data_IF_122978026186
#
_entry.id   IF_122978026186
#
_cell.length_a   1.000
_cell.length_b   1.000
_cell.length_c   1.000
_cell.angle_alpha   90.00
_cell.angle_beta   90.00
_cell.angle_gamma   90.00
#
_symmetry.space_group_name_H-M   'P 1'
#
loop_
_entity.id
_entity.type
_entity.pdbx_description
1 polymer ?
#
# COMPACT_ATOMS: atom_id res chain seq x y z
N UNK A 1 12.18 17.74 5.18
CA UNK A 1 11.61 18.82 5.59
C UNK A 1 12.10 19.88 6.68
N UNK A 2 12.14 19.19 8.06
CA UNK A 2 12.66 19.37 8.91
C UNK A 2 13.91 20.56 8.59
N UNK A 3 14.75 20.17 7.65
CA UNK A 3 16.81 21.24 7.49
C UNK A 3 15.52 22.45 7.08
N UNK A 4 14.53 21.72 6.10
CA UNK A 4 14.21 23.26 4.86
C UNK A 4 13.70 24.51 5.72
N UNK A 5 12.48 23.90 6.76
CA UNK A 5 11.84 24.92 7.71
C UNK A 5 13.07 25.59 8.72
N UNK A 6 14.04 25.06 8.89
CA UNK A 6 14.67 25.63 9.82
C UNK A 6 16.23 26.59 9.14
N UNK A 7 16.32 26.05 8.30
CA UNK A 7 17.35 27.13 6.97
C UNK A 7 17.11 27.63 6.48
N UNK A 8 15.60 27.98 5.77
CA UNK A 8 15.06 28.83 4.60
C UNK A 8 13.81 29.46 5.11
N UNK A 9 12.98 28.52 5.99
CA UNK A 9 11.80 29.46 5.68
C UNK A 9 11.75 30.78 7.08
N UNK A 10 11.85 30.19 8.43
CA UNK A 10 12.10 30.90 9.16
C UNK A 10 12.96 32.55 9.10
N UNK A 11 14.39 32.09 8.62
CA UNK A 11 15.06 33.35 8.12
C UNK A 11 13.87 34.47 7.07
N UNK A 12 13.41 33.53 6.61
CA UNK A 12 12.55 34.43 5.12
C UNK A 12 11.16 34.92 5.12
N UNK A 13 10.33 34.34 6.61
CA UNK A 13 9.68 34.96 7.17
C UNK A 13 9.64 35.95 8.00
N UNK A 14 11.29 36.04 8.94
CA UNK A 14 11.36 37.12 9.68
C UNK A 14 12.09 38.27 8.90
N UNK A 15 12.53 37.95 7.75
CA UNK A 15 12.65 39.15 7.08
C UNK A 15 11.77 39.71 6.22
N UNK A 16 10.72 38.90 5.63
CA UNK A 16 9.46 39.56 5.12
C UNK A 16 8.85 40.50 6.70
N UNK A 17 8.84 39.81 7.82
CA UNK A 17 8.14 40.45 8.54
C UNK A 17 8.75 41.54 8.94
N UNK A 18 10.15 42.00 8.71
CA UNK A 18 11.22 42.98 9.32
C UNK A 18 10.44 44.49 7.92
N UNK A 19 10.75 43.82 6.58
CA UNK A 19 10.79 44.48 5.51
C UNK A 19 9.08 45.25 5.59
N UNK A 20 8.06 44.21 5.46
CA UNK A 20 6.94 44.59 5.62
C UNK A 20 6.76 45.68 6.70
N UNK A 21 6.77 45.72 8.18
CA UNK A 21 7.24 46.91 9.31
C UNK A 21 8.27 47.71 8.98
N UNK A 22 9.13 47.68 8.30
CA UNK A 22 9.55 48.98 7.62
C UNK A 22 8.75 49.56 6.51
N UNK A 23 8.35 48.90 5.68
CA UNK A 23 7.50 49.62 4.48
C UNK A 23 5.83 50.25 5.49
N UNK A 24 5.64 49.40 5.87
CA UNK A 24 4.19 50.31 6.67
C UNK A 24 4.12 50.59 7.31
N UNK A 25 5.46 51.44 8.47
CA UNK A 25 5.71 52.35 9.33
C UNK A 25 6.23 53.49 7.79
N UNK A 26 7.03 53.51 7.14
CA UNK A 26 7.18 54.53 6.00
C UNK A 26 6.27 55.07 5.62
N UNK A 27 5.22 53.88 4.93
CA UNK A 27 3.86 54.65 3.73
C UNK A 27 3.00 55.66 4.95
N UNK A 28 2.74 54.84 5.90
CA UNK A 28 1.75 55.27 7.13
C UNK A 28 2.26 56.38 7.81
N UNK A 29 3.66 57.00 7.82
CA UNK A 29 4.22 58.03 8.24
C UNK A 29 4.25 59.39 7.02
N UNK A 30 4.63 58.49 5.98
CA UNK A 30 4.46 59.42 4.96
C UNK A 30 2.45 60.24 4.66
N UNK A 31 1.74 59.21 4.71
CA UNK A 31 0.38 59.52 4.62
C UNK A 31 -0.17 60.17 5.88
N UNK A 32 0.10 59.82 7.05
CA UNK A 32 -0.23 60.39 7.99
C UNK A 32 0.13 61.80 8.34
N UNK A 33 1.33 61.84 7.88
CA UNK A 33 1.76 63.42 7.51
C UNK A 33 1.75 64.61 7.21
N UNK A 34 0.97 63.61 5.68
CA UNK A 34 -0.08 64.57 4.59
C UNK A 34 -1.77 64.73 5.21
N UNK A 35 -1.65 63.89 6.74
CA UNK A 35 -3.36 64.02 7.13
C UNK A 35 -3.56 64.66 8.16
N UNK A 36 -2.26 65.46 8.84
CA UNK A 36 -2.23 66.46 10.07
C UNK A 36 -4.08 66.60 10.82
N UNK A 37 -4.33 65.99 10.84
CA UNK A 37 -5.69 65.95 11.74
C UNK A 37 -6.33 65.13 12.63
N UNK A 38 -5.22 63.86 12.88
CA UNK A 38 -5.53 62.74 14.21
C UNK A 38 -4.72 63.14 15.44
N UNK A 39 -5.14 62.78 16.37
CA UNK A 39 -4.59 63.01 18.20
C UNK A 39 -3.93 61.94 17.85
N UNK A 40 -2.89 62.12 18.93
CA UNK A 40 -1.91 60.99 19.10
C UNK A 40 -2.36 59.72 19.40
N UNK A 41 -3.67 59.45 19.99
CA UNK A 41 -4.22 58.60 20.77
C UNK A 41 -4.96 57.74 19.56
N UNK A 42 -5.68 58.33 18.45
CA UNK A 42 -6.27 58.27 17.29
C UNK A 42 -5.12 57.84 16.06
N UNK A 43 -4.13 58.03 16.03
CA UNK A 43 -3.07 57.41 15.78
C UNK A 43 -2.55 55.68 16.16
N UNK A 44 -2.34 55.99 17.48
CA UNK A 44 -1.66 54.71 18.17
C UNK A 44 -2.59 53.69 17.67
N UNK A 45 -4.13 54.23 17.79
CA UNK A 45 -5.44 53.28 18.08
C UNK A 45 -5.17 52.54 16.11
N UNK A 46 -4.98 53.53 15.33
CA UNK A 46 -5.11 52.56 13.90
C UNK A 46 -3.73 51.99 13.75
N UNK A 47 -2.90 52.74 14.33
CA UNK A 47 -1.49 51.60 14.00
C UNK A 47 -1.74 49.99 14.60
N UNK A 48 -2.42 50.25 15.73
CA UNK A 48 -3.12 48.94 16.12
C UNK A 48 -3.89 47.85 15.55
N UNK A 49 -4.66 48.78 15.14
CA UNK A 49 -5.12 47.93 14.36
C UNK A 49 -5.06 47.59 12.72
N UNK A 50 -3.98 48.39 12.09
CA UNK A 50 -3.21 47.91 11.03
C UNK A 50 -2.35 46.28 11.22
N UNK A 51 -1.59 46.08 12.36
CA UNK A 51 -0.63 45.40 12.63
C UNK A 51 -1.14 44.40 12.70
N UNK A 52 -2.88 44.55 13.90
CA UNK A 52 -3.58 43.09 14.15
C UNK A 52 -3.99 42.36 12.54
N UNK A 53 -4.64 43.11 12.11
CA UNK A 53 -5.10 42.68 10.71
C UNK A 53 -3.84 42.18 10.04
N UNK A 54 -3.06 42.54 9.96
CA UNK A 54 -2.13 42.29 9.14
C UNK A 54 -1.05 41.11 9.65
N UNK A 55 -1.19 40.85 11.17
CA UNK A 55 -0.32 39.65 11.22
C UNK A 55 -1.25 38.56 11.39
N UNK A 56 -3.08 39.04 11.89
CA UNK A 56 -3.83 37.69 11.46
C UNK A 56 -3.85 37.32 10.18
N UNK A 57 -3.90 37.94 9.19
CA UNK A 57 -3.52 37.80 7.46
C UNK A 57 -2.17 36.45 7.26
N UNK A 58 -1.22 37.20 7.45
CA UNK A 58 0.12 36.50 7.79
C UNK A 58 0.09 35.01 8.74
N UNK A 59 -0.22 35.29 10.04
CA UNK A 59 -0.66 34.08 10.66
C UNK A 59 -1.88 33.01 9.61
N UNK A 60 -3.03 33.28 9.11
CA UNK A 60 -3.68 32.57 8.23
C UNK A 60 -3.00 31.62 7.01
N UNK A 61 -2.22 32.78 6.08
CA UNK A 61 -1.41 32.11 5.90
C UNK A 61 -0.67 30.93 5.78
N UNK A 62 0.14 31.45 6.93
CA UNK A 62 1.08 30.10 7.37
C UNK A 62 0.45 28.84 7.60
N UNK A 63 -0.94 29.38 8.61
CA UNK A 63 -1.64 28.08 8.88
C UNK A 63 -2.18 27.16 7.65
N UNK A 64 -2.32 27.90 6.38
CA UNK A 64 -2.85 26.92 4.84
C UNK A 64 -1.66 26.60 4.60
N UNK A 65 -0.89 27.26 4.86
CA UNK A 65 0.35 26.40 3.65
C UNK A 65 0.97 25.06 4.80
N UNK A 66 0.51 25.20 5.83
CA UNK A 66 0.84 23.98 6.92
C UNK A 66 -0.12 22.70 6.68
N UNK A 67 -1.34 23.43 6.35
CA UNK A 67 -2.71 22.64 6.37
C UNK A 67 -2.17 21.58 4.58
N UNK A 68 -1.91 22.77 3.76
CA UNK A 68 -1.43 21.71 2.35
C UNK A 68 -0.52 20.60 2.82
N UNK A 69 0.38 20.80 3.23
CA UNK A 69 1.86 20.07 3.28
C UNK A 69 1.40 19.14 3.96
N UNK A 70 0.58 19.15 5.39
CA UNK A 70 -0.15 18.04 6.11
C UNK A 70 -1.12 16.87 5.25
N UNK A 71 -1.40 17.43 4.60
CA UNK A 71 -2.77 16.69 3.69
C UNK A 71 -1.29 16.02 2.11
N UNK A 72 -0.21 16.82 1.94
CA UNK A 72 0.23 15.87 0.97
C UNK A 72 1.14 14.85 1.69
N UNK A 73 1.35 14.81 3.03
CA UNK A 73 2.18 14.05 3.89
C UNK A 73 0.74 12.95 4.15
N UNK A 74 -0.13 13.82 4.30
CA UNK A 74 -1.18 12.45 4.81
C UNK A 74 -1.41 11.48 3.72
N UNK A 75 -1.45 11.80 2.71
CA UNK A 75 -1.71 11.23 0.97
C UNK A 75 -0.63 10.23 1.22
N UNK A 76 1.16 10.76 1.18
CA UNK A 76 2.03 9.68 1.07
C UNK A 76 1.74 8.56 2.48
N UNK A 77 1.45 9.20 3.25
CA UNK A 77 1.07 7.79 4.38
C UNK A 77 0.76 6.78 4.02
N UNK A 78 -0.74 7.30 3.71
CA UNK A 78 -1.37 6.55 2.50
C UNK A 78 -0.96 6.06 1.74
N UNK A 79 -0.73 6.07 0.49
CA UNK A 79 0.04 5.01 -0.39
C UNK A 79 0.81 4.40 0.50
N UNK A 80 1.98 4.70 1.16
CA UNK A 80 2.71 3.47 1.04
C UNK A 80 2.23 2.55 2.11
N UNK A 81 1.37 2.85 3.03
CA UNK A 81 0.45 2.22 3.92
C UNK A 81 -0.14 1.19 3.09
N UNK A 82 -0.74 1.85 2.32
CA UNK A 82 -1.41 0.82 1.00
C UNK A 82 -0.49 0.01 0.18
N UNK A 83 1.07 0.22 -0.03
CA UNK A 83 2.10 -0.38 -0.31
C UNK A 83 2.41 -1.62 0.33
N UNK A 84 2.92 -1.15 1.76
CA UNK A 84 3.32 -1.74 3.34
C UNK A 84 2.29 -2.80 3.39
N UNK A 85 1.08 -2.90 3.19
CA UNK A 85 0.19 -3.71 3.61
C UNK A 85 -0.33 -4.98 2.48
N UNK A 86 0.39 -4.64 1.63
CA UNK A 86 0.45 -5.60 0.72
C UNK A 86 0.47 -7.37 0.98
N UNK A 87 -0.12 -8.09 0.99
CA UNK A 87 0.37 -9.65 1.35
C UNK A 87 1.31 -9.73 0.23
N UNK A 88 2.49 -10.33 0.71
CA UNK A 88 3.24 -11.11 -0.18
C UNK A 88 3.22 -12.72 -0.15
N UNK A 89 2.38 -13.17 -1.03
CA UNK A 89 2.41 -14.69 -0.98
C UNK A 89 3.39 -15.21 -1.88
N UNK A 90 3.89 -16.27 -1.40
CA UNK A 90 4.69 -16.91 -2.00
C UNK A 90 4.21 -17.97 -2.24
N UNK A 91 4.03 -19.17 -3.32
CA UNK A 91 3.90 -20.36 -3.56
C UNK A 91 5.32 -21.21 -3.33
N UNK A 92 5.84 -22.21 -2.97
CA UNK A 92 6.21 -23.55 -2.90
C UNK A 92 5.76 -24.83 -2.73
N UNK A 93 5.63 -25.30 -4.20
CA UNK A 93 5.02 -27.10 -4.06
C UNK A 93 6.55 -27.73 -3.61
N UNK A 94 5.92 -28.39 -2.45
CA UNK A 94 7.14 -29.19 -1.80
C UNK A 94 6.99 -30.87 -2.82
N UNK A 95 7.72 -31.39 -3.30
CA UNK A 95 7.96 -32.32 -3.66
C UNK A 95 7.44 -33.93 -2.59
N UNK A 96 6.36 -34.07 -3.00
CA UNK A 96 5.80 -35.72 -2.22
C UNK A 96 6.33 -36.66 -2.93
N UNK A 97 6.31 -37.61 -2.40
CA UNK A 97 6.80 -39.10 -3.27
C UNK A 97 6.11 -39.80 -3.60
N UNK A 98 5.92 -39.20 -5.26
CA UNK A 98 5.32 -40.24 -6.21
C UNK A 98 5.03 -41.66 -6.00
N UNK A 99 4.19 -42.29 -5.62
CA UNK A 99 4.45 -43.84 -5.54
C UNK A 99 3.31 -44.43 -6.30
N UNK A 100 3.40 -45.59 -6.52
CA UNK A 100 2.69 -46.27 -7.87
C UNK A 100 1.15 -46.88 -6.77
N UNK A 101 -0.10 -47.28 -7.10
CA UNK A 101 -1.24 -47.17 -6.57
C UNK A 101 -1.34 -45.99 -5.31
N UNK A 102 -1.21 -45.14 -5.60
CA UNK A 102 -1.59 -44.03 -4.92
C UNK A 102 -1.71 -42.74 -5.50
N UNK A 103 -2.42 -41.96 -5.07
CA UNK A 103 -2.82 -40.72 -5.65
C UNK A 103 -1.94 -40.12 -5.61
N UNK A 104 -1.25 -38.79 -6.48
CA UNK A 104 -0.55 -38.30 -6.84
C UNK A 104 -0.77 -36.60 -5.59
N UNK A 105 -0.22 -36.55 -4.76
CA UNK A 105 -0.45 -35.02 -3.80
C UNK A 105 0.38 -34.25 -3.45
N UNK A 106 0.57 -32.76 -3.57
CA UNK A 106 1.45 -31.66 -3.36
C UNK A 106 0.97 -31.22 -2.48
N UNK A 107 2.14 -30.57 -1.76
CA UNK A 107 1.68 -29.08 -0.64
C UNK A 107 2.15 -28.24 -1.20
N UNK A 108 1.24 -27.39 -1.74
CA UNK A 108 1.54 -25.40 -1.99
C UNK A 108 1.47 -24.83 -0.19
N UNK A 109 2.41 -24.48 -0.19
CA UNK A 109 2.97 -24.16 0.73
C UNK A 109 2.54 -22.01 0.55
N UNK A 110 1.71 -21.57 1.56
CA UNK A 110 1.43 -20.12 1.05
C UNK A 110 2.27 -19.45 2.64
N UNK A 111 3.05 -18.01 2.40
CA UNK A 111 3.28 -17.11 3.04
C UNK A 111 2.56 -16.16 2.88
N UNK A 112 2.75 -15.27 4.15
CA UNK A 112 2.75 -13.99 3.98
C UNK A 112 3.80 -13.15 4.39
N UNK A 113 4.85 -12.85 3.70
CA UNK A 113 5.66 -11.93 4.12
C UNK A 113 5.56 -10.19 3.76
N UNK A 114 4.09 -10.10 3.62
CA UNK A 114 3.86 -7.96 4.07
C UNK A 114 3.30 -8.32 5.47
N UNK A 115 3.16 -7.23 6.35
CA UNK A 115 3.31 -6.35 7.65
C UNK A 115 2.42 -6.35 8.02
N UNK A 116 1.15 -6.80 7.49
CA UNK A 116 -0.70 -6.88 7.33
C UNK A 116 -0.87 -8.41 7.38
N UNK A 117 -1.99 -8.80 7.94
CA UNK A 117 -2.83 -10.01 7.38
C UNK A 117 -3.50 -10.29 6.15
N UNK A 118 -3.46 -10.84 5.16
CA UNK A 118 -3.33 -11.13 4.41
C UNK A 118 -4.90 -11.88 4.26
N UNK A 119 -5.95 -11.39 3.49
CA UNK A 119 -6.99 -12.07 2.96
C UNK A 119 -6.59 -13.38 3.12
N UNK A 120 -7.14 -14.68 2.93
CA UNK A 120 -7.06 -15.81 2.38
C UNK A 120 -7.27 -15.85 1.37
N UNK A 121 -6.54 -15.67 0.09
CA UNK A 121 -6.95 -15.89 -1.10
C UNK A 121 -7.08 -17.37 -1.03
N UNK A 122 -8.74 -17.55 -1.73
CA UNK A 122 -9.67 -18.85 -2.35
C UNK A 122 -9.03 -19.22 -2.86
N UNK A 123 -8.37 -21.35 -3.05
CA UNK A 123 -7.71 -21.30 -3.98
C UNK A 123 -8.14 -22.61 -3.98
N UNK A 124 -8.02 -23.22 -5.46
CA UNK A 124 -8.39 -24.47 -5.93
C UNK A 124 -6.98 -25.16 -6.68
N UNK A 125 -7.06 -26.45 -6.20
CA UNK A 125 -5.92 -26.85 -6.71
C UNK A 125 -5.90 -28.40 -7.28
N UNK A 126 -5.19 -28.76 -8.09
CA UNK A 126 -5.60 -30.03 -9.07
C UNK A 126 -4.44 -31.02 -9.05
N UNK A 127 -4.41 -31.83 -9.39
CA UNK A 127 -2.93 -32.50 -10.12
C UNK A 127 -3.25 -33.84 -10.95
N UNK A 128 -3.02 -33.02 -12.28
CA UNK A 128 -3.04 -33.77 -13.46
C UNK A 128 -1.94 -34.46 -13.84
N UNK A 129 -2.08 -35.40 -14.58
CA UNK A 129 -0.94 -36.30 -15.16
C UNK A 129 -1.01 -37.27 -16.58
N UNK A 130 -0.16 -37.37 -17.20
CA UNK A 130 -0.10 -38.21 -18.06
C UNK A 130 0.33 -37.06 -19.86
N UNK A 131 -0.55 -38.05 -20.64
CA UNK A 131 -0.34 -37.36 -22.28
C UNK A 131 -0.91 -35.77 -22.42
N UNK A 132 -2.22 -35.60 -21.71
CA UNK A 132 -2.69 -34.78 -21.83
C UNK A 132 -3.19 -33.84 -21.01
N UNK A 133 -2.42 -34.23 -19.76
CA UNK A 133 -1.80 -33.43 -18.32
C UNK A 133 -2.45 -31.71 -18.87
N UNK A 134 -1.55 -31.38 -19.39
CA UNK A 134 -1.75 -29.93 -20.35
C UNK A 134 -3.31 -29.76 -20.46
N UNK A 135 -3.93 -30.24 -21.24
CA UNK A 135 -5.03 -30.20 -21.79
C UNK A 135 -6.35 -29.85 -20.83
N UNK A 136 -5.94 -30.98 -19.84
CA UNK A 136 -7.17 -31.27 -18.95
C UNK A 136 -6.98 -30.27 -18.40
N UNK A 137 -5.77 -29.46 -17.60
CA UNK A 137 -5.77 -28.87 -16.87
C UNK A 137 -6.27 -27.57 -17.68
N UNK A 138 -5.87 -27.44 -18.96
CA UNK A 138 -6.72 -26.14 -19.26
C UNK A 138 -8.32 -26.29 -18.88
N UNK A 139 -8.75 -27.42 -19.66
CA UNK A 139 -10.06 -27.89 -19.80
C UNK A 139 -10.55 -26.86 -17.92
N UNK A 140 -10.20 -27.45 -17.10
CA UNK A 140 -10.07 -27.68 -15.55
C UNK A 140 -9.84 -26.13 -15.13
N UNK A 141 -9.28 -25.39 -15.74
CA UNK A 141 -9.06 -23.75 -15.60
C UNK A 141 -10.62 -23.29 -15.80
N UNK A 142 -11.08 -23.44 -17.41
CA UNK A 142 -12.40 -22.99 -18.07
C UNK A 142 -13.55 -23.16 -16.97
N UNK A 143 -13.27 -24.81 -16.67
CA UNK A 143 -14.42 -25.12 -16.42
C UNK A 143 -15.47 -24.02 -14.88
N UNK A 144 -14.39 -23.44 -14.37
CA UNK A 144 -14.66 -22.81 -13.34
C UNK A 144 -15.34 -21.42 -14.14
N UNK A 145 -15.00 -20.95 -14.66
CA UNK A 145 -15.35 -19.49 -15.46
C UNK A 145 -14.89 -18.39 -14.86
N UNK A 146 -15.90 -17.41 -14.81
CA UNK A 146 -16.12 -16.28 -13.90
C UNK A 146 -16.59 -16.66 -12.35
N UNK A 147 -16.89 -17.44 -12.43
CA UNK A 147 -17.86 -17.42 -11.04
C UNK A 147 -17.33 -17.71 -9.83
N UNK A 148 -17.01 -16.92 -9.00
CA UNK A 148 -16.73 -16.85 -7.64
C UNK A 148 -17.16 -18.46 -6.89
N UNK A 149 -16.25 -18.90 -7.07
CA UNK A 149 -16.34 -20.58 -6.16
C UNK A 149 -16.71 -20.01 -4.77
N UNK A 150 -17.69 -20.74 -4.30
CA UNK A 150 -17.87 -20.77 -2.59
C UNK A 150 -17.30 -22.23 -1.64
N UNK A 151 -15.97 -21.55 -2.00
CA UNK A 151 -14.83 -22.60 -1.02
C UNK A 151 -14.88 -22.12 0.24
N UNK A 152 -15.03 -22.92 1.33
CA UNK A 152 -14.23 -22.44 2.65
C UNK A 152 -12.98 -21.80 2.76
N UNK A 153 -13.30 -20.63 2.97
CA UNK A 153 -11.71 -19.57 2.93
C UNK A 153 -11.33 -18.72 3.48
N UNK A 154 -12.17 -18.53 4.69
CA UNK A 154 -12.15 -17.44 5.71
C UNK A 154 -11.01 -17.41 6.43
N UNK A 155 -9.60 -17.94 6.20
CA UNK A 155 -8.69 -17.80 7.15
C UNK A 155 -8.24 -16.54 6.58
N UNK A 156 -7.88 -15.69 7.50
CA UNK A 156 -6.88 -14.50 7.72
C UNK A 156 -5.65 -14.93 7.61
N UNK A 157 -4.18 -15.10 6.72
CA UNK A 157 -3.16 -15.50 6.77
C UNK A 157 -2.05 -13.81 7.40
N UNK A 158 -1.96 -14.29 8.73
CA UNK A 158 -1.15 -13.56 9.10
C UNK A 158 0.12 -12.81 8.69
N UNK A 159 0.84 -11.58 9.24
CA UNK A 159 2.25 -11.66 8.95
C UNK A 159 2.72 -13.15 9.12
N UNK A 160 3.78 -13.23 8.32
CA UNK A 160 4.66 -14.86 8.92
C UNK A 160 6.06 -14.34 10.33
N UNK A 161 5.44 -14.34 11.29
CA UNK A 161 6.12 -14.32 12.04
C UNK A 161 6.86 -15.82 12.77
N UNK A 162 7.69 -16.08 11.73
CA UNK A 162 8.32 -17.71 11.89
C UNK A 162 7.75 -19.08 10.99
N UNK A 163 7.80 -19.88 11.44
CA UNK A 163 7.31 -21.05 10.08
C UNK A 163 5.73 -21.40 10.13
N UNK A 164 5.54 -20.25 10.43
CA UNK A 164 3.50 -20.19 10.09
C UNK A 164 3.55 -19.94 8.61
N UNK A 165 3.28 -21.24 8.00
CA UNK A 165 3.09 -21.99 6.63
C UNK A 165 1.54 -21.86 6.68
N UNK A 166 0.67 -21.83 5.67
CA UNK A 166 -1.26 -21.99 5.75
C UNK A 166 -0.22 -23.38 4.42
N UNK A 167 -1.08 -24.59 4.21
CA UNK A 167 -1.40 -25.52 3.09
C UNK A 167 -2.48 -25.48 2.46
N UNK A 168 -2.49 -25.91 1.24
CA UNK A 168 -3.24 -26.02 0.84
C UNK A 168 -2.77 -27.82 -0.29
N UNK A 169 -3.29 -28.54 -0.42
CA UNK A 169 -3.16 -30.18 -0.67
C UNK A 169 -3.87 -29.95 -2.02
N UNK A 170 -2.97 -30.29 -3.06
CA UNK A 170 -3.67 -30.34 -4.48
C UNK A 170 -3.17 -31.79 -4.87
N UNK A 171 -4.43 -32.80 -5.14
CA UNK A 171 -4.47 -34.10 -5.02
C UNK A 171 -5.01 -34.44 -6.98
N UNK A 172 -4.63 -35.55 -7.12
CA UNK A 172 -5.13 -35.99 -8.29
C UNK A 172 -6.77 -37.02 -7.98
N UNK A 173 -7.58 -36.78 -9.15
CA UNK A 173 -8.93 -36.94 -9.63
C UNK A 173 -8.61 -38.93 -8.82
N UNK A 174 -7.62 -39.64 -10.10
CA UNK A 174 -7.61 -41.13 -10.24
C UNK A 174 -5.92 -41.59 -9.46
N UNK A 175 -5.74 -42.69 -9.32
CA UNK A 175 -4.89 -43.72 -8.62
C UNK A 175 -3.92 -43.46 -9.61
N UNK A 176 -2.33 -43.31 -9.17
CA UNK A 176 -1.41 -43.63 -10.36
C UNK A 176 -1.32 -44.89 -10.26
N UNK A 177 -1.50 -45.44 -11.39
CA UNK A 177 -1.20 -46.86 -11.69
C UNK A 177 0.55 -47.39 -12.05
N UNK A 178 0.51 -48.71 -11.74
CA UNK A 178 2.15 -48.83 -11.97
C UNK A 178 2.40 -48.78 -13.17
N UNK A 179 1.99 -49.07 -14.22
CA UNK A 179 2.40 -48.05 -15.84
C UNK A 179 2.32 -47.18 -16.11
N UNK A 180 1.24 -46.58 -15.22
CA UNK A 180 1.86 -44.55 -15.50
C UNK A 180 3.17 -44.49 -14.53
N UNK A 181 3.28 -45.06 -13.53
CA UNK A 181 4.02 -44.68 -12.47
C UNK A 181 5.87 -45.02 -13.22
N UNK A 182 5.81 -46.02 -13.96
CA UNK A 182 6.52 -46.53 -14.92
C UNK A 182 6.82 -45.98 -16.41
N UNK A 183 5.98 -44.96 -16.94
CA UNK A 183 5.93 -44.04 -17.45
C UNK A 183 6.94 -42.92 -17.33
N UNK A 184 6.51 -42.45 -16.33
CA UNK A 184 6.69 -41.09 -15.13
C UNK A 184 8.05 -41.64 -14.62
N UNK A 185 9.13 -42.26 -14.75
CA UNK A 185 10.40 -42.63 -14.10
C UNK A 185 10.96 -42.45 -15.53
N UNK A 186 10.50 -42.64 -16.63
CA UNK A 186 10.85 -42.59 -17.97
C UNK A 186 11.10 -41.21 -18.62
N UNK A 187 10.56 -40.25 -17.88
CA UNK A 187 10.02 -39.29 -18.46
C UNK A 187 9.39 -39.02 -19.59
N UNK A 188 8.08 -39.66 -19.69
CA UNK A 188 7.62 -39.74 -20.90
C UNK A 188 5.70 -39.10 -20.65
N UNK A 189 6.07 -38.92 -18.76
CA UNK A 189 4.78 -38.56 -18.24
C UNK A 189 5.00 -37.34 -17.51
N UNK A 190 4.17 -36.22 -18.31
CA UNK A 190 4.39 -34.81 -17.16
C UNK A 190 3.27 -34.91 -16.10
N UNK A 191 3.63 -34.14 -14.84
CA UNK A 191 3.09 -34.01 -14.20
C UNK A 191 2.80 -32.47 -13.84
N UNK A 192 1.52 -31.92 -13.20
CA UNK A 192 1.11 -30.56 -13.63
C UNK A 192 0.17 -30.52 -12.73
N UNK A 193 0.56 -29.69 -11.63
CA UNK A 193 -0.12 -28.85 -10.83
C UNK A 193 -0.93 -27.56 -10.92
N UNK A 194 -2.02 -27.71 -10.76
CA UNK A 194 -2.99 -26.67 -11.62
C UNK A 194 -3.46 -25.88 -10.29
N UNK A 195 -3.53 -24.58 -10.12
CA UNK A 195 -3.44 -23.45 -9.14
C UNK A 195 -4.41 -22.29 -9.80
N UNK A 196 -5.93 -22.38 -9.16
CA UNK A 196 -6.22 -21.06 -9.46
C UNK A 196 -6.46 -20.59 -8.51
N UNK A 197 -6.54 -18.87 -8.56
CA UNK A 197 -6.55 -18.11 -6.98
C UNK A 197 -7.74 -17.09 -7.70
N UNK A 198 -8.47 -16.60 -6.26
CA UNK A 198 -9.79 -16.30 -6.63
C UNK A 198 -10.02 -15.25 -6.03
#
# INVERSE_FOLDING_TARGET
MIKFIKSGFIPFISKLFHTTKVAVESNVKSFLDKLKIFSKVEYLTFMCIVVTTVTTIVTSLVAYMQWNAMQEQLTEMKLTRKYEQRPFLTHSIQDEVVEPNKKISFNITTANYGKSPAMGIMKAAHVFYGKNALLDAGKWFESYGDKPINLFGDSIIPPTSGNSFSYITAESEMVFSIKEYDEFKNGAYPIIVAVKEF
#
